data_IF_643188239568
#
_entry.id   IF_643188239568
#
_cell.length_a   1.000
_cell.length_b   1.000
_cell.length_c   1.000
_cell.angle_alpha   90.00
_cell.angle_beta   90.00
_cell.angle_gamma   90.00
#
_symmetry.space_group_name_H-M   'P 1'
#
loop_
_entity.id
_entity.type
_entity.pdbx_description
1 polymer ?
#
# COMPACT_ATOMS: atom_id res chain seq x y z
N UNK A 1 -25.94 5.77 -13.96
CA UNK A 1 -25.99 4.45 -13.31
C UNK A 1 -25.50 4.48 -12.00
N UNK A 2 -25.92 3.93 -10.94
CA UNK A 2 -25.51 4.11 -9.38
C UNK A 2 -24.48 3.14 -9.44
N UNK A 3 -23.03 3.93 -8.91
CA UNK A 3 -21.45 3.36 -8.71
C UNK A 3 -21.48 2.51 -7.71
N UNK A 4 -21.24 1.46 -8.10
CA UNK A 4 -21.36 0.04 -6.99
C UNK A 4 -19.71 0.25 -6.18
N UNK A 5 -20.50 -0.09 -4.34
CA UNK A 5 -18.90 -0.03 -3.96
C UNK A 5 -17.78 -1.01 -4.13
N UNK A 6 -16.43 -1.31 -4.22
CA UNK A 6 -15.96 -2.19 -4.71
C UNK A 6 -15.29 -2.67 -3.44
N UNK A 7 -14.03 -3.76 -3.73
CA UNK A 7 -13.38 -4.24 -2.86
C UNK A 7 -12.30 -4.66 -3.60
N UNK A 8 -10.76 -4.64 -3.32
CA UNK A 8 -9.80 -4.90 -3.76
C UNK A 8 -8.46 -5.28 -3.29
N UNK A 9 -7.73 -6.45 -3.14
CA UNK A 9 -6.80 -7.16 -2.58
C UNK A 9 -5.60 -6.73 -3.44
N UNK A 10 -4.62 -6.89 -2.56
CA UNK A 10 -2.92 -6.62 -3.08
C UNK A 10 -2.49 -7.39 -1.99
N UNK A 11 -1.25 -7.69 -2.54
CA UNK A 11 -0.32 -8.57 -2.28
C UNK A 11 1.09 -8.31 -2.27
N UNK A 12 2.20 -8.13 -1.68
CA UNK A 12 3.68 -7.99 -2.35
C UNK A 12 4.69 -8.90 -1.44
N UNK A 13 5.81 -9.44 -1.92
CA UNK A 13 6.85 -9.66 -1.28
C UNK A 13 8.24 -9.48 -1.64
N UNK A 14 8.73 -8.93 -0.69
CA UNK A 14 10.43 -8.46 -0.97
C UNK A 14 11.70 -9.39 -0.06
N UNK A 15 12.33 -9.52 -0.75
CA UNK A 15 13.83 -10.35 -0.26
C UNK A 15 14.73 -9.31 1.32
N UNK A 16 14.89 -9.24 2.21
CA UNK A 16 15.83 -8.30 3.15
C UNK A 16 16.92 -8.95 2.53
N UNK A 17 17.85 -6.91 2.33
CA UNK A 17 18.99 -7.56 2.11
C UNK A 17 20.13 -6.71 2.84
N UNK A 18 21.06 -7.02 3.21
CA UNK A 18 22.01 -5.65 3.43
C UNK A 18 22.42 -3.99 2.58
N UNK A 19 22.55 -2.95 2.91
CA UNK A 19 22.87 -1.90 2.93
C UNK A 19 21.71 -1.02 2.36
N UNK A 20 20.64 -1.32 2.34
CA UNK A 20 19.19 -0.74 2.05
C UNK A 20 18.65 -0.22 3.61
N UNK A 21 17.90 0.80 3.24
CA UNK A 21 16.73 0.71 4.71
C UNK A 21 15.59 0.26 4.69
N UNK A 22 15.34 -0.32 5.67
CA UNK A 22 13.31 -0.75 5.63
C UNK A 22 12.49 0.58 5.93
N UNK A 23 11.78 0.64 4.47
CA UNK A 23 10.87 1.22 4.14
C UNK A 23 9.36 0.22 4.52
N UNK A 24 8.62 0.63 5.51
CA UNK A 24 7.46 -0.22 5.54
C UNK A 24 6.32 0.93 6.15
N UNK A 25 5.28 1.54 5.08
CA UNK A 25 4.26 2.26 4.84
C UNK A 25 4.62 3.70 5.06
N UNK A 26 5.61 3.91 4.02
CA UNK A 26 6.64 5.22 4.18
C UNK A 26 7.22 5.81 5.22
N UNK A 27 7.28 4.82 6.37
CA UNK A 27 8.52 4.77 7.46
C UNK A 27 9.52 4.07 7.33
N UNK A 28 10.59 4.50 7.98
CA UNK A 28 11.73 3.91 7.81
C UNK A 28 11.95 3.50 9.39
N UNK A 29 11.81 2.03 9.51
CA UNK A 29 12.15 0.97 10.67
C UNK A 29 13.94 0.98 10.69
N UNK A 30 14.03 0.95 11.76
CA UNK A 30 15.13 0.69 12.13
C UNK A 30 15.57 -0.59 12.32
N UNK A 31 16.40 -1.42 11.50
CA UNK A 31 16.57 -2.84 11.19
C UNK A 31 18.36 -2.39 10.26
N UNK A 32 19.23 -3.62 10.74
CA UNK A 32 20.09 -4.29 9.86
C UNK A 32 19.90 -4.45 8.42
N UNK A 33 18.75 -4.39 8.07
CA UNK A 33 18.27 -5.19 6.86
C UNK A 33 17.13 -4.58 5.92
N UNK A 34 17.04 -4.05 4.72
CA UNK A 34 15.97 -3.34 3.75
C UNK A 34 15.85 -4.30 3.16
N UNK A 35 14.25 -3.96 2.49
CA UNK A 35 13.89 -4.60 1.13
C UNK A 35 14.73 -4.36 0.24
N UNK A 36 14.75 -5.22 -0.66
CA UNK A 36 14.74 -5.26 -2.23
C UNK A 36 14.21 -4.92 -3.13
N UNK A 37 14.58 -3.99 -3.87
CA UNK A 37 13.62 -3.41 -4.91
C UNK A 37 14.21 -2.90 -5.93
N UNK A 38 13.30 -2.82 -7.09
CA UNK A 38 13.71 -1.73 -7.84
C UNK A 38 13.75 -0.43 -7.72
N UNK A 39 12.40 0.13 -6.59
CA UNK A 39 12.03 1.06 -5.79
C UNK A 39 12.86 1.43 -4.50
N UNK A 40 12.31 2.19 -3.73
CA UNK A 40 12.62 2.25 -1.79
C UNK A 40 12.72 0.83 -1.02
N UNK A 41 11.39 0.08 -2.02
CA UNK A 41 11.44 -1.36 -1.84
C UNK A 41 10.33 -1.64 -0.53
N UNK A 42 8.82 -0.72 -0.23
CA UNK A 42 8.00 -0.37 0.57
C UNK A 42 6.95 -1.48 0.02
N UNK A 43 7.63 -3.16 0.38
CA UNK A 43 6.02 -4.06 0.30
C UNK A 43 5.02 -3.97 0.63
N UNK A 44 4.82 -3.04 2.09
CA UNK A 44 3.24 -2.29 2.09
C UNK A 44 2.52 -1.41 1.30
N UNK A 45 3.34 -0.13 0.85
CA UNK A 45 2.58 0.48 -0.17
C UNK A 45 2.78 0.18 -1.23
N UNK A 46 3.22 -1.10 -1.87
CA UNK A 46 3.10 -2.05 -2.92
C UNK A 46 1.52 -2.91 -2.54
N UNK A 47 1.89 -3.18 -1.86
CA UNK A 47 0.64 -3.87 -1.33
C UNK A 47 -1.25 -3.04 -1.66
N UNK A 48 -0.97 -1.91 -1.06
CA UNK A 48 -1.92 -1.30 -1.12
C UNK A 48 -2.50 -0.31 -2.42
N UNK A 49 -0.88 -0.16 -3.21
CA UNK A 49 -1.42 0.32 -5.07
C UNK A 49 -1.98 -0.84 -5.45
N UNK A 50 -1.77 -1.85 -5.30
CA UNK A 50 -2.42 -2.73 -6.12
C UNK A 50 -3.43 -2.97 -5.47
N UNK A 51 -4.33 -3.12 -4.14
CA UNK A 51 -5.41 -3.30 -4.20
C UNK A 51 -6.40 -1.53 -4.01
N UNK A 52 -5.47 -0.87 -4.60
CA UNK A 52 -6.51 0.22 -4.89
C UNK A 52 -6.53 0.11 -6.57
N UNK A 53 -5.74 -0.48 -7.34
CA UNK A 53 -5.98 -0.19 -8.86
C UNK A 53 -6.63 -1.23 -9.27
N UNK A 54 -6.69 -2.77 -8.31
CA UNK A 54 -7.49 -3.94 -9.02
C UNK A 54 -8.77 -3.19 -8.36
N UNK A 55 -9.23 -2.28 -6.99
CA UNK A 55 -10.32 -2.01 -7.04
C UNK A 55 -11.35 -0.90 -7.90
N UNK A 56 -10.49 -0.60 -8.47
CA UNK A 56 -10.73 0.44 -9.80
C UNK A 56 -10.81 -0.49 -11.04
N UNK A 57 -10.29 -1.87 -11.03
CA UNK A 57 -10.42 -2.36 -12.37
C UNK A 57 -9.25 -2.52 -13.10
N UNK A 58 -8.23 -1.62 -13.15
CA UNK A 58 -6.80 -1.53 -13.70
C UNK A 58 -6.05 -2.63 -13.40
N UNK A 59 -4.68 -2.91 -14.17
CA UNK A 59 -4.46 -4.37 -13.67
C UNK A 59 -2.73 -3.46 -12.55
N UNK A 60 -2.17 -4.20 -12.22
CA UNK A 60 -0.86 -3.94 -11.03
C UNK A 60 0.05 -3.26 -11.08
N UNK A 61 0.63 -3.18 -10.25
CA UNK A 61 1.77 -2.50 -10.28
C UNK A 61 3.03 -2.24 -11.41
N UNK A 62 3.22 -3.49 -11.70
CA UNK A 62 3.90 -3.74 -13.03
C UNK A 62 3.68 -3.41 -14.02
N UNK A 63 2.37 -3.56 -14.73
CA UNK A 63 1.87 -3.05 -15.80
C UNK A 63 2.33 -1.07 -15.77
N UNK A 64 1.90 -0.52 -14.63
CA UNK A 64 2.22 0.88 -14.61
C UNK A 64 3.36 1.01 -14.54
N UNK A 65 4.37 0.56 -13.63
CA UNK A 65 5.75 0.93 -13.31
C UNK A 65 6.60 -0.15 -13.71
N UNK A 66 6.74 -0.69 -14.78
CA UNK A 66 7.26 -1.99 -15.28
C UNK A 66 8.66 -1.53 -14.68
N UNK A 67 9.98 -2.94 -13.88
CA UNK A 67 11.20 -2.76 -13.38
C UNK A 67 11.97 -2.97 -14.06
N UNK A 68 12.07 -3.06 -15.29
CA UNK A 68 13.00 -2.83 -16.30
C UNK A 68 13.19 -1.32 -16.78
N UNK A 69 12.02 -0.55 -16.31
CA UNK A 69 12.24 0.71 -17.25
C UNK A 69 13.25 1.97 -15.92
N UNK A 70 14.56 2.19 -16.34
CA UNK A 70 15.22 2.61 -15.71
C UNK A 70 14.68 4.00 -14.84
N UNK A 71 13.76 4.95 -14.98
CA UNK A 71 12.79 5.68 -14.85
C UNK A 71 12.42 5.66 -13.46
N UNK A 72 12.35 4.35 -12.99
CA UNK A 72 11.44 3.86 -11.97
C UNK A 72 12.82 3.39 -11.29
N UNK A 73 13.58 3.58 -11.10
CA UNK A 73 14.86 3.11 -10.35
C UNK A 73 15.10 4.02 -8.97
N UNK A 74 14.81 3.40 -7.97
CA UNK A 74 14.84 4.46 -6.60
C UNK A 74 13.81 5.16 -6.64
N UNK A 75 12.79 5.10 -6.86
CA UNK A 75 12.18 5.71 -7.06
C UNK A 75 11.20 5.38 -5.57
N UNK A 76 10.54 6.68 -5.24
CA UNK A 76 9.34 6.36 -4.14
C UNK A 76 8.80 5.47 -4.03
N UNK A 77 7.84 4.67 -3.45
CA UNK A 77 6.76 3.60 -3.33
C UNK A 77 6.03 4.37 -3.72
N UNK A 78 5.66 6.18 -2.46
CA UNK A 78 4.59 6.99 -2.80
C UNK A 78 4.18 7.32 -3.77
N UNK A 79 4.98 7.06 -5.11
CA UNK A 79 5.02 7.80 -6.62
C UNK A 79 3.95 6.61 -6.86
N UNK A 80 3.88 5.48 -6.76
CA UNK A 80 3.44 4.55 -6.74
C UNK A 80 1.63 4.47 -6.58
N UNK A 81 2.07 5.10 -5.09
CA UNK A 81 0.70 5.28 -4.71
C UNK A 81 -0.13 6.23 -4.64
N UNK A 82 0.64 7.35 -4.92
CA UNK A 82 -0.49 8.36 -5.47
C UNK A 82 -0.92 8.23 -7.09
N UNK A 83 -0.12 7.28 -7.48
CA UNK A 83 -0.66 7.38 -9.12
C UNK A 83 -2.40 6.26 -8.80
N UNK A 84 -2.15 5.32 -7.97
CA UNK A 84 -3.61 4.29 -7.79
C UNK A 84 -4.35 5.35 -6.96
N UNK A 85 -4.36 6.29 -6.32
CA UNK A 85 -5.14 7.44 -5.83
C UNK A 85 -5.86 8.57 -6.73
N UNK A 86 -4.66 8.36 -7.73
CA UNK A 86 -5.35 8.97 -8.66
C UNK A 86 -6.19 8.69 -9.70
N UNK A 87 -6.46 7.02 -9.98
CA UNK A 87 -7.06 6.14 -10.75
C UNK A 87 -8.35 5.66 -9.68
N UNK A 88 -8.45 6.36 -8.64
CA UNK A 88 -9.72 6.25 -7.52
C UNK A 88 -10.63 6.90 -7.89
N UNK A 89 -9.67 8.67 -7.62
CA UNK A 89 -10.71 10.17 -7.95
C UNK A 89 -11.36 9.77 -9.89
N UNK A 90 -10.53 9.24 -10.49
CA UNK A 90 -11.03 9.24 -11.44
C UNK A 90 -12.17 8.64 -11.54
N UNK A 91 -12.16 6.75 -11.28
CA UNK A 91 -13.33 6.19 -11.50
C UNK A 91 -14.51 7.54 -10.04
N UNK A 92 -14.46 8.09 -9.52
CA UNK A 92 -15.56 8.89 -8.96
C UNK A 92 -15.50 8.07 -7.20
N UNK A 93 -14.34 7.29 -7.06
CA UNK A 93 -14.44 6.31 -6.00
C UNK A 93 -13.88 7.19 -4.80
N UNK A 94 -14.07 7.07 -3.65
CA UNK A 94 -13.58 7.04 -2.14
C UNK A 94 -12.83 6.20 -2.04
N UNK A 95 -11.77 6.24 -1.10
CA UNK A 95 -10.99 5.16 -0.42
C UNK A 95 -12.20 5.32 1.07
N UNK A 96 -12.72 4.35 1.28
CA UNK A 96 -13.62 3.82 2.49
C UNK A 96 -13.21 3.66 3.91
N UNK A 97 -12.26 2.26 3.60
CA UNK A 97 -10.91 1.64 4.93
C UNK A 97 -9.95 1.44 3.99
N UNK A 98 -9.29 0.72 4.50
CA UNK A 98 -7.98 0.08 4.31
C UNK A 98 -7.63 -1.08 5.52
N UNK A 99 -7.27 -2.09 5.38
CA UNK A 99 -6.97 -3.26 6.53
C UNK A 99 -5.60 -4.01 5.57
N UNK A 100 -4.74 -4.19 6.89
CA UNK A 100 -3.17 -4.81 5.92
C UNK A 100 -2.63 -5.63 6.94
N UNK A 101 -1.96 -6.53 6.44
CA UNK A 101 -1.16 -7.47 6.97
C UNK A 101 -0.07 -7.48 7.01
N UNK A 102 1.21 -7.22 7.73
CA UNK A 102 2.74 -7.35 7.10
C UNK A 102 3.09 -8.76 7.98
N UNK A 103 3.63 -9.86 7.00
CA UNK A 103 4.53 -10.70 7.82
C UNK A 103 5.88 -10.48 7.67
N UNK A 104 6.23 -10.71 9.20
CA UNK A 104 7.74 -10.21 8.98
C UNK A 104 7.94 -11.20 10.29
N UNK A 105 9.07 -12.30 10.56
CA UNK A 105 9.91 -12.52 11.28
C UNK A 105 10.95 -11.65 12.24
N UNK A 106 11.15 -10.95 11.57
CA UNK A 106 12.22 -9.84 11.65
C UNK A 106 12.48 -8.56 11.01
N UNK A 107 12.19 -7.30 11.52
CA UNK A 107 12.42 -6.69 12.93
C UNK A 107 11.15 -7.08 13.31
N UNK A 108 10.60 -7.23 14.74
CA UNK A 108 9.58 -7.27 15.41
C UNK A 108 8.87 -5.92 15.29
N UNK A 109 7.61 -6.02 14.76
CA UNK A 109 7.07 -4.80 14.30
C UNK A 109 5.91 -3.77 15.45
N UNK A 110 6.10 -4.48 16.37
CA UNK A 110 4.89 -4.21 17.42
C UNK A 110 5.14 -3.08 17.83
N UNK A 111 6.17 -2.27 18.21
CA UNK A 111 6.20 -0.92 18.28
C UNK A 111 5.71 -0.25 17.37
N UNK A 112 6.21 -1.09 16.08
CA UNK A 112 6.42 0.65 14.76
C UNK A 112 4.89 0.20 14.34
N UNK A 113 4.22 -0.25 14.69
CA UNK A 113 2.14 -0.14 14.21
C UNK A 113 2.00 0.84 14.00
N UNK A 114 1.77 1.62 15.60
CA UNK A 114 0.91 2.81 14.99
C UNK A 114 1.57 3.73 14.61
N UNK A 115 3.11 3.95 14.07
CA UNK A 115 3.39 4.72 13.23
C UNK A 115 3.47 4.30 12.23
N UNK A 116 3.60 3.35 11.62
CA UNK A 116 3.21 3.03 10.11
C UNK A 116 1.76 3.29 10.16
N UNK A 117 0.46 2.73 10.68
CA UNK A 117 -0.52 3.12 10.51
C UNK A 117 -0.91 4.64 10.32
N UNK A 118 -0.20 5.73 11.38
CA UNK A 118 -0.14 7.35 11.54
C UNK A 118 -0.01 7.31 10.07
N UNK A 119 1.29 6.93 9.10
CA UNK A 119 2.24 7.32 7.93
C UNK A 119 1.03 6.81 6.80
N UNK A 120 0.57 5.49 6.71
CA UNK A 120 0.01 5.28 5.23
C UNK A 120 -2.14 5.92 5.98
N UNK A 121 -2.00 6.36 7.35
CA UNK A 121 -3.67 7.25 7.09
C UNK A 121 -3.24 8.49 6.15
N UNK A 122 -1.75 9.19 6.43
CA UNK A 122 -1.64 10.11 5.87
C UNK A 122 -1.47 10.26 4.33
N UNK A 123 -0.92 9.14 4.08
CA UNK A 123 -0.70 9.05 2.68
C UNK A 123 -2.48 8.71 1.91
N UNK A 124 -3.16 8.17 2.56
CA UNK A 124 -3.88 8.25 1.99
C UNK A 124 -5.51 9.04 2.56
N UNK A 125 -5.13 10.37 3.28
CA UNK A 125 -6.31 11.44 3.21
C UNK A 125 -7.22 10.33 4.33
N UNK A 126 -6.64 9.67 5.25
CA UNK A 126 -8.02 8.89 5.74
C UNK A 126 -7.91 8.95 7.51
N UNK A 127 -8.84 8.77 8.20
CA UNK A 127 -8.73 9.32 9.24
C UNK A 127 -8.25 7.82 9.53
N UNK A 128 -7.87 8.05 10.85
CA UNK A 128 -6.96 6.58 11.94
C UNK A 128 -7.67 5.27 11.99
N UNK A 129 -9.18 5.52 11.98
CA UNK A 129 -10.06 4.42 12.68
C UNK A 129 -10.45 4.20 11.40
N UNK A 130 -10.13 4.12 10.08
CA UNK A 130 -10.05 3.53 8.84
C UNK A 130 -9.28 2.82 8.64
N UNK A 131 -7.94 2.87 8.99
CA UNK A 131 -6.92 1.87 8.70
C UNK A 131 -5.87 1.23 9.71
N UNK A 132 -6.35 0.15 8.77
CA UNK A 132 -5.32 -1.17 10.13
C UNK A 132 -4.72 -1.71 9.79
N UNK A 133 -3.54 -1.80 11.04
CA UNK A 133 -1.87 -2.43 10.27
C UNK A 133 -1.65 -3.70 11.16
N UNK A 134 -2.10 -5.00 10.65
CA UNK A 134 -1.70 -6.06 11.51
C UNK A 134 -0.20 -6.46 11.39
N UNK A 135 0.78 -7.02 12.39
CA UNK A 135 1.75 -7.42 11.70
C UNK A 135 1.70 -8.81 12.78
N UNK A 136 2.67 -10.02 11.64
CA UNK A 136 2.30 -11.38 11.94
C UNK A 136 4.17 -11.66 11.93
N UNK A 137 4.17 -13.05 12.65
CA UNK A 137 5.36 -13.82 11.99
C UNK A 137 4.80 -14.68 11.30
N UNK A 138 5.53 -15.62 10.32
CA UNK A 138 5.59 -16.63 9.79
C UNK A 138 5.69 -18.30 10.93
N UNK A 139 5.97 -17.70 11.74
CA UNK A 139 6.43 -19.06 12.64
C UNK A 139 7.70 -19.76 12.64
N UNK A 140 8.53 -19.25 11.89
CA UNK A 140 9.24 -19.86 11.34
C UNK A 140 9.43 -20.70 9.47
N UNK A 141 8.36 -20.54 9.58
CA UNK A 141 7.86 -21.22 8.34
C UNK A 141 8.73 -20.47 6.98
N UNK A 142 8.89 -21.06 5.91
CA UNK A 142 9.57 -20.55 4.53
C UNK A 142 10.44 -19.41 4.56
N UNK A 143 10.45 -18.34 3.31
CA UNK A 143 11.57 -17.71 3.47
C UNK A 143 11.42 -16.34 4.44
N UNK A 144 9.57 -16.05 4.58
CA UNK A 144 9.43 -14.92 5.11
C UNK A 144 9.69 -15.21 7.09
N UNK A 145 9.17 -16.75 7.73
CA UNK A 145 10.05 -17.17 8.82
C UNK A 145 10.97 -17.15 8.72
N UNK A 146 11.95 -17.72 7.70
CA UNK A 146 13.82 -17.74 8.25
C UNK A 146 13.98 -16.69 8.33
N UNK A 147 13.39 -15.33 7.67
CA UNK A 147 13.98 -14.05 8.02
C UNK A 147 14.63 -13.62 6.77
N UNK A 148 14.02 -14.36 5.58
CA UNK A 148 14.74 -14.05 4.42
C UNK A 148 13.83 -12.91 3.43
N UNK A 149 12.68 -12.63 3.93
CA UNK A 149 11.89 -11.42 3.17
C UNK A 149 10.89 -11.28 4.35
N UNK A 150 10.04 -10.33 3.94
CA UNK A 150 8.53 -9.80 4.41
C UNK A 150 7.56 -9.93 3.18
N UNK A 151 6.23 -10.36 3.75
CA UNK A 151 5.35 -9.62 2.62
C UNK A 151 3.97 -9.06 3.54
N UNK A 152 3.66 -8.44 2.51
CA UNK A 152 2.37 -7.24 3.24
C UNK A 152 1.25 -8.33 1.93
N UNK A 153 -0.05 -8.01 2.86
CA UNK A 153 -1.60 -8.20 2.17
C UNK A 153 -2.47 -6.41 2.68
N UNK A 154 -2.89 -6.66 1.94
CA UNK A 154 -4.08 -4.91 1.68
C UNK A 154 -5.19 -5.53 0.89
N UNK A 155 -6.41 -5.12 2.04
CA UNK A 155 -7.63 -5.02 1.97
C UNK A 155 -8.32 -3.96 1.41
N UNK A 156 -8.96 -3.42 0.66
CA UNK A 156 -9.41 -1.91 0.24
C UNK A 156 -10.67 -1.71 -0.32
N UNK A 157 -11.99 -0.89 0.74
CA UNK A 157 -13.09 -0.80 0.76
C UNK A 157 -12.92 0.41 0.03
N UNK A 158 -13.35 0.54 -1.47
CA UNK A 158 -13.90 1.97 -1.93
C UNK A 158 -15.07 1.80 -2.31
N UNK A 159 -16.16 3.34 -1.78
CA UNK A 159 -17.20 3.97 -1.61
C UNK A 159 -17.74 4.72 -3.03
N UNK A 160 -18.74 4.96 -3.49
CA UNK A 160 -18.73 6.23 -4.45
C UNK A 160 -18.29 7.27 -3.76
N UNK A 161 -18.02 8.25 -4.54
CA UNK A 161 -17.76 9.45 -3.89
C UNK A 161 -18.82 10.87 -3.87
N UNK A 162 -19.23 11.65 -3.49
CA UNK A 162 -19.84 12.75 -3.12
C UNK A 162 -20.40 13.24 -4.25
N UNK A 163 -21.70 13.21 -4.75
CA UNK A 163 -22.29 13.81 -5.91
C UNK A 163 -22.18 14.83 -6.04
N UNK A 164 -21.23 15.34 -6.99
CA UNK A 164 -21.13 16.96 -7.18
C UNK A 164 -22.65 17.80 -7.44
N UNK A 165 -23.30 18.25 -6.36
CA UNK A 165 -24.40 19.59 -6.15
C UNK A 165 -24.03 19.98 -7.68
N UNK A 166 -24.94 19.87 -8.51
CA UNK A 166 -25.12 21.10 -9.62
C UNK A 166 -25.54 22.26 -9.33
N UNK A 167 -25.12 23.36 -9.18
CA UNK A 167 -25.67 24.58 -8.74
C UNK A 167 -26.59 25.05 -10.23
N UNK A 168 -27.87 24.53 -9.91
CA UNK A 168 -29.12 25.40 -10.86
C UNK A 168 -28.42 26.90 -10.43
N UNK A 169 -27.97 27.49 -11.05
CA UNK A 169 -28.39 28.96 -11.21
C UNK A 169 -29.60 29.31 -11.54
N UNK A 170 -30.18 30.19 -10.72
CA UNK A 170 -31.82 30.40 -11.01
C UNK A 170 -31.59 31.46 -12.19
N UNK A 171 -32.54 31.55 -13.18
CA UNK A 171 -32.34 32.42 -14.07
C UNK A 171 -33.34 33.71 -13.63
#
# INVERSE_FOLDING_TARGET
MSQATRVGIGFDVHRLVRGRPLMLGGLQIESPLGLEGHSDGDVLLHAVTDALLGACGESDIGDFFPSDDPKWKDASSETFLRKAIASVGKARLVISNVDTIIVAERPHLGAWKEGIRSSLAGYLDLPLDRVCVKAKTNEGLGPVGEGRAIEAHAVVLLTPGPKKKIKISPK
#
